data_IF_853668421045
#
_entry.id   IF_853668421045
#
_cell.length_a   1.000
_cell.length_b   1.000
_cell.length_c   1.000
_cell.angle_alpha   90.00
_cell.angle_beta   90.00
_cell.angle_gamma   90.00
#
_symmetry.space_group_name_H-M   'P 1'
#
loop_
_entity.id
_entity.type
_entity.pdbx_description
1 polymer ?
#
# COMPACT_ATOMS: atom_id res chain seq x y z
N UNK A 1 -5.46 15.40 -0.42
CA UNK A 1 -4.56 15.75 -0.72
C UNK A 1 -3.31 14.39 -0.87
N UNK A 2 -2.73 13.63 -2.11
CA UNK A 2 -1.59 12.94 -1.83
C UNK A 2 -0.71 13.21 -0.90
N UNK A 3 -0.18 12.36 0.03
CA UNK A 3 1.06 12.46 0.91
C UNK A 3 1.96 11.86 0.36
N UNK A 4 1.98 10.46 -0.26
CA UNK A 4 2.81 9.64 -0.65
C UNK A 4 2.82 9.68 -2.37
N UNK A 5 4.06 9.43 -3.85
CA UNK A 5 4.02 9.31 -5.10
C UNK A 5 4.90 8.22 -5.57
N UNK A 6 3.76 6.77 -5.50
CA UNK A 6 4.62 5.93 -5.51
C UNK A 6 5.20 5.50 -6.80
N UNK A 7 4.96 6.59 -7.31
CA UNK A 7 5.47 6.13 -9.44
C UNK A 7 7.06 6.78 -9.01
N UNK A 8 7.27 8.09 -7.96
CA UNK A 8 8.45 8.59 -7.85
C UNK A 8 9.38 7.65 -7.12
N UNK A 9 8.87 6.93 -6.31
CA UNK A 9 9.95 6.30 -5.15
C UNK A 9 9.01 5.76 -4.00
N UNK A 10 9.84 5.27 -3.14
CA UNK A 10 9.03 4.67 -2.15
C UNK A 10 8.81 5.59 -1.16
N UNK A 11 7.44 5.58 -0.28
CA UNK A 11 6.80 6.12 0.35
C UNK A 11 6.87 5.67 1.94
N UNK A 12 7.25 6.55 2.66
CA UNK A 12 7.86 6.32 4.47
C UNK A 12 7.13 7.36 5.45
N UNK A 13 6.62 6.42 6.10
CA UNK A 13 5.75 6.38 7.66
C UNK A 13 5.66 5.74 8.73
N UNK A 14 5.75 6.80 10.11
CA UNK A 14 6.01 5.76 11.39
C UNK A 14 4.74 4.89 11.67
N UNK A 15 5.08 4.13 12.28
CA UNK A 15 3.66 2.87 13.22
C UNK A 15 4.39 2.42 13.75
N UNK A 16 3.41 2.56 15.52
CA UNK A 16 4.25 2.57 16.35
C UNK A 16 5.18 3.14 16.99
N UNK A 17 6.68 2.00 17.25
CA UNK A 17 7.89 2.89 17.32
C UNK A 17 9.27 2.27 15.83
N UNK A 18 8.36 2.27 14.87
CA UNK A 18 9.05 1.45 13.74
C UNK A 18 8.49 2.54 12.22
N UNK A 19 9.01 2.32 11.46
CA UNK A 19 8.84 3.16 10.41
C UNK A 19 8.02 1.57 9.29
N UNK A 20 7.45 1.75 8.26
CA UNK A 20 6.88 1.44 7.30
C UNK A 20 7.40 1.49 5.94
N UNK A 21 8.11 1.69 5.02
CA UNK A 21 8.49 1.72 3.42
C UNK A 21 7.10 0.97 2.64
N UNK A 22 6.69 1.97 2.38
CA UNK A 22 5.69 1.61 0.73
C UNK A 22 6.10 1.21 -0.38
N UNK A 23 6.56 0.64 -0.81
CA UNK A 23 6.61 0.55 -2.53
C UNK A 23 5.33 0.15 -3.36
N UNK A 24 5.00 -0.09 -4.79
CA UNK A 24 4.23 -0.42 -5.40
C UNK A 24 5.19 -0.39 -7.00
N UNK A 25 5.17 -1.61 -7.32
CA UNK A 25 5.76 -2.29 -8.75
C UNK A 25 4.68 -2.80 -9.42
N UNK A 26 4.89 -2.89 -10.93
CA UNK A 26 5.50 -1.64 -11.78
C UNK A 26 5.26 -0.33 -11.66
N UNK A 27 6.37 0.59 -12.10
CA UNK A 27 6.45 2.01 -11.99
C UNK A 27 5.97 2.45 -13.35
N UNK A 28 5.20 3.37 -13.65
CA UNK A 28 4.19 3.88 -13.18
C UNK A 28 3.90 3.23 -12.78
N UNK A 29 2.79 3.37 -11.70
CA UNK A 29 1.89 2.56 -11.24
C UNK A 29 0.54 2.84 -11.82
N UNK A 30 0.09 1.95 -12.54
CA UNK A 30 -1.43 2.13 -13.27
C UNK A 30 -2.36 1.09 -12.84
N UNK A 31 -3.68 1.60 -13.22
CA UNK A 31 -5.02 1.40 -12.73
C UNK A 31 -5.32 0.00 -13.55
N UNK A 32 -5.58 -1.15 -13.28
CA UNK A 32 -5.88 -2.38 -14.41
C UNK A 32 -4.90 -3.21 -14.34
N UNK A 33 -3.38 -2.96 -13.96
CA UNK A 33 -2.70 -3.58 -14.08
C UNK A 33 -2.07 -4.76 -13.05
N UNK A 34 -1.34 -5.45 -13.08
CA UNK A 34 -0.90 -6.83 -11.79
C UNK A 34 0.08 -5.96 -11.44
N UNK A 35 -0.14 -5.54 -10.06
CA UNK A 35 0.64 -4.47 -9.25
C UNK A 35 1.51 -5.83 -7.77
N UNK A 36 2.73 -5.02 -7.64
CA UNK A 36 3.35 -6.25 -6.60
C UNK A 36 3.40 -4.71 -5.57
N UNK A 37 2.70 -4.94 -4.39
CA UNK A 37 2.94 -4.22 -2.96
C UNK A 37 4.19 -4.32 -2.10
N UNK A 38 4.68 -3.74 -2.13
CA UNK A 38 6.09 -4.01 -0.63
C UNK A 38 6.33 -3.74 0.01
N UNK A 39 5.88 -3.99 1.21
CA UNK A 39 6.31 -2.92 2.71
C UNK A 39 7.22 -3.94 3.07
N UNK A 40 8.49 -3.06 3.54
CA UNK A 40 9.58 -3.16 4.54
C UNK A 40 9.11 -2.34 5.95
N UNK A 41 9.20 -3.28 6.51
CA UNK A 41 8.83 -3.17 8.24
C UNK A 41 10.51 -2.61 8.75
N UNK A 42 11.06 -1.53 9.56
CA UNK A 42 12.49 -1.39 10.22
C UNK A 42 12.25 -0.18 11.49
N UNK A 43 13.26 -0.66 12.11
CA UNK A 43 13.18 -0.43 14.03
C UNK A 43 11.27 -1.28 14.58
N UNK A 44 11.21 -2.15 13.78
CA UNK A 44 10.10 -2.64 14.47
C UNK A 44 10.80 -4.07 15.90
N UNK A 45 9.98 -3.92 17.04
CA UNK A 45 10.68 -4.99 17.91
C UNK A 45 10.54 -6.11 17.92
N UNK A 46 9.01 -6.70 16.92
CA UNK A 46 8.79 -7.97 16.55
C UNK A 46 8.54 -7.77 14.74
N UNK A 47 9.23 -9.03 14.27
CA UNK A 47 8.72 -9.01 12.89
C UNK A 47 7.59 -9.95 12.17
N UNK A 48 6.01 -9.51 12.19
CA UNK A 48 4.64 -10.70 12.22
C UNK A 48 4.96 -11.42 10.46
N UNK A 49 4.45 -12.34 10.89
CA UNK A 49 4.27 -12.88 9.46
C UNK A 49 3.33 -12.25 8.80
N UNK A 50 2.59 -11.87 8.96
CA UNK A 50 1.77 -11.12 7.71
C UNK A 50 1.44 -9.73 7.94
N UNK A 51 1.16 -8.85 7.06
CA UNK A 51 0.66 -7.44 7.03
C UNK A 51 -0.29 -7.68 5.88
N UNK A 52 -0.90 -6.71 6.71
CA UNK A 52 -2.82 -6.46 5.90
C UNK A 52 -2.76 -4.83 5.14
N UNK A 53 -3.03 -5.19 4.06
CA UNK A 53 -3.28 -4.17 2.95
C UNK A 53 -4.64 -3.91 2.77
N UNK A 54 -5.15 -3.20 2.96
CA UNK A 54 -6.73 -2.43 2.67
C UNK A 54 -6.36 -1.50 1.66
N UNK A 55 -6.82 -1.21 0.29
CA UNK A 55 -7.02 -0.73 -0.95
C UNK A 55 -8.59 0.23 -1.13
N UNK A 56 -8.51 1.43 -0.48
CA UNK A 56 -10.10 2.14 -0.96
C UNK A 56 -9.80 3.61 -1.08
N UNK A 57 -10.89 3.80 -1.94
CA UNK A 57 -11.18 5.27 -2.57
C UNK A 57 -11.76 5.97 -1.39
N UNK A 58 -11.01 7.40 -0.87
CA UNK A 58 -11.89 8.30 -0.05
C UNK A 58 -13.31 8.76 -0.44
N UNK A 59 -14.39 8.11 0.21
CA UNK A 59 -15.28 8.92 -0.05
C UNK A 59 -16.07 8.34 -1.36
N UNK A 60 -16.00 6.86 -1.23
CA UNK A 60 -16.76 5.82 -1.89
C UNK A 60 -16.82 4.60 -1.11
N UNK A 61 -17.95 4.20 -0.90
CA UNK A 61 -18.33 3.09 -0.56
C UNK A 61 -17.52 1.43 -1.59
N UNK A 62 -15.96 0.71 -1.06
CA UNK A 62 -15.57 0.27 -2.01
C UNK A 62 -16.22 -1.02 -1.29
N UNK A 63 -16.46 -2.23 -1.95
CA UNK A 63 -16.11 -3.82 -1.09
C UNK A 63 -14.62 -4.26 -0.87
N UNK A 64 -14.87 -4.95 0.35
CA UNK A 64 -13.74 -5.16 0.55
C UNK A 64 -12.62 -5.43 -0.54
N UNK A 65 -11.46 -4.98 -0.25
CA UNK A 65 -10.02 -4.55 -0.81
C UNK A 65 -8.94 -5.28 -0.24
N UNK A 66 -8.81 -6.24 -0.03
CA UNK A 66 -7.41 -6.73 1.08
C UNK A 66 -6.78 -7.53 0.81
N UNK A 67 -5.22 -7.54 0.92
CA UNK A 67 -4.29 -7.87 -0.09
C UNK A 67 -3.52 -8.10 1.29
N UNK A 68 -3.35 -9.63 1.14
CA UNK A 68 -2.39 -10.25 2.61
C UNK A 68 -0.93 -10.33 2.17
N UNK A 69 -0.15 -9.15 2.47
CA UNK A 69 1.39 -9.11 2.58
C UNK A 69 1.78 -10.47 3.16
N UNK A 70 2.32 -11.66 2.47
CA UNK A 70 3.51 -12.33 2.45
C UNK A 70 5.43 -11.93 3.67
N UNK A 71 5.72 -12.49 3.88
CA UNK A 71 7.03 -12.17 4.60
C UNK A 71 7.83 -12.85 3.31
N UNK A 72 8.63 -11.86 2.74
CA UNK A 72 9.41 -12.98 2.10
C UNK A 72 11.23 -12.92 2.86
N UNK A 73 11.63 -11.42 3.08
CA UNK A 73 12.95 -11.82 4.09
C UNK A 73 13.14 -10.53 4.57
N UNK A 74 14.31 -10.45 5.76
CA UNK A 74 14.71 -9.31 6.54
C UNK A 74 13.69 -7.92 6.83
N UNK A 75 12.41 -8.62 7.23
CA UNK A 75 11.11 -7.39 7.34
C UNK A 75 10.74 -6.93 6.27
N UNK A 76 10.68 -7.41 4.97
CA UNK A 76 10.05 -7.37 3.54
C UNK A 76 8.83 -8.23 3.78
N UNK A 77 7.91 -7.37 3.07
CA UNK A 77 6.20 -8.55 2.88
C UNK A 77 5.99 -8.12 1.29
N UNK A 78 5.63 -8.80 0.68
CA UNK A 78 5.44 -8.57 -0.79
C UNK A 78 3.36 -9.20 -0.63
N UNK A 79 2.78 -8.77 -1.58
CA UNK A 79 1.49 -9.23 -2.18
C UNK A 79 1.23 -8.71 -3.48
N UNK A 80 0.51 -9.33 -3.65
CA UNK A 80 -0.43 -8.87 -5.52
C UNK A 80 -1.23 -8.85 -5.30
N UNK A 81 -1.90 -7.69 -6.33
CA UNK A 81 -3.22 -7.32 -6.46
C UNK A 81 -3.37 -6.01 -7.46
N UNK A 82 -4.55 -5.44 -7.62
CA UNK A 82 -4.87 -4.86 -8.66
C UNK A 82 -5.57 -3.62 -8.34
N UNK A 83 -5.05 -2.27 -8.69
CA UNK A 83 -5.65 -1.15 -7.91
C UNK A 83 -6.84 -0.77 -9.39
N UNK A 84 -8.37 -0.89 -8.79
CA UNK A 84 -9.14 -0.41 -9.95
C UNK A 84 -9.57 0.71 -10.60
N UNK A 85 -9.84 0.81 -11.87
CA UNK A 85 -10.66 2.36 -12.38
C UNK A 85 -11.55 2.70 -11.97
N UNK A 86 -11.48 3.81 -11.26
CA UNK A 86 -12.42 5.11 -10.87
C UNK A 86 -13.35 4.85 -12.02
N UNK A 87 -14.28 4.49 -12.85
CA UNK A 87 -15.81 5.47 -13.52
C UNK A 87 -16.02 6.77 -13.34
N UNK A 88 -15.95 7.26 -12.77
CA UNK A 88 -15.92 9.13 -12.51
C UNK A 88 -14.44 9.70 -12.73
N UNK A 89 -13.93 8.59 -12.63
CA UNK A 89 -12.32 9.37 -13.23
C UNK A 89 -11.79 10.17 -12.50
N UNK A 90 -11.88 9.59 -11.01
CA UNK A 90 -11.11 9.67 -10.06
C UNK A 90 -9.61 8.81 -9.00
N UNK A 91 -8.50 9.46 -9.30
CA UNK A 91 -7.15 8.83 -9.04
C UNK A 91 -6.53 8.74 -7.69
N UNK A 92 -6.89 9.48 -6.74
CA UNK A 92 -6.81 9.34 -5.48
C UNK A 92 -7.52 8.26 -4.69
N UNK A 93 -6.63 7.23 -4.29
CA UNK A 93 -6.41 5.95 -3.77
C UNK A 93 -5.61 6.22 -2.33
N UNK A 94 -6.51 5.65 -0.90
CA UNK A 94 -5.91 5.01 0.16
C UNK A 94 -5.58 3.87 0.13
N UNK A 95 -4.23 3.40 0.84
CA UNK A 95 -3.49 2.55 1.09
C UNK A 95 -3.41 2.47 2.71
N UNK A 96 -4.54 1.34 3.45
CA UNK A 96 -4.63 1.38 4.66
C UNK A 96 -4.05 0.16 5.33
N UNK A 97 -2.28 0.25 5.88
CA UNK A 97 -1.71 -1.19 6.37
C UNK A 97 -1.72 -1.18 7.70
N UNK A 98 -2.62 -2.84 8.09
CA UNK A 98 -2.63 -3.29 9.64
C UNK A 98 -1.08 -4.11 9.84
N UNK A 99 0.07 -3.49 10.99
CA UNK A 99 0.53 -3.70 11.10
C UNK A 99 0.75 -5.04 12.66
N UNK A 100 0.43 -5.99 12.68
CA UNK A 100 0.20 -6.80 13.99
C UNK A 100 1.34 -6.46 15.15
N UNK A 101 0.54 -6.60 15.91
CA UNK A 101 1.56 -5.21 16.85
C UNK A 101 2.60 -3.79 17.05
N UNK A 102 2.31 -3.46 16.19
CA UNK A 102 2.58 -2.01 16.13
C UNK A 102 1.14 -1.21 15.93
N UNK A 103 0.35 -1.69 15.23
CA UNK A 103 -0.99 -0.81 14.99
C UNK A 103 -1.17 -0.24 13.08
N UNK A 104 -1.87 0.41 13.12
CA UNK A 104 -2.53 0.77 11.61
C UNK A 104 -1.65 2.38 11.15
N UNK A 105 -1.34 2.45 9.52
CA UNK A 105 -0.80 3.36 9.06
C UNK A 105 -1.89 3.64 7.46
N UNK A 106 -1.64 4.63 7.27
CA UNK A 106 -2.29 5.21 5.85
C UNK A 106 -1.48 5.96 5.02
N UNK A 107 -1.36 5.56 3.98
CA UNK A 107 -0.79 6.39 2.24
C UNK A 107 -1.81 7.16 1.65
N UNK A 108 -2.16 8.00 1.30
CA UNK A 108 -2.48 8.66 -0.02
C UNK A 108 -1.67 9.19 -1.20
N UNK A 109 -2.03 8.30 -2.44
CA UNK A 109 -1.34 8.79 -3.53
C UNK A 109 -2.45 8.59 -4.44
N UNK A 110 -1.94 9.23 -5.96
CA UNK A 110 -2.79 9.05 -7.36
C UNK A 110 -2.06 7.78 -7.86
N UNK A 111 -2.92 7.55 -9.01
CA UNK A 111 -3.10 6.47 -10.00
C UNK A 111 -3.26 6.96 -10.90
N UNK A 112 -1.97 6.48 -11.74
CA UNK A 112 -2.28 6.79 -13.54
C UNK A 112 -3.33 6.05 -13.94
N UNK A 113 -3.87 6.05 -15.06
CA UNK A 113 -5.09 5.44 -15.98
C UNK A 113 -4.06 4.68 -17.08
N UNK A 114 -4.48 3.44 -16.71
CA UNK A 114 -3.57 2.36 -17.81
C UNK A 114 -4.06 3.21 -19.26
N UNK A 115 -2.82 2.63 -20.40
CA UNK A 115 -2.78 3.54 -21.73
C UNK A 115 -3.46 3.05 -22.41
#
# INVERSE_FOLDING_TARGET
MPDCFPDKGSCIKQVGEGRVIFEISPRPVRTMENLIFTVKLEGMGSEPERVLLDLSMPGMEMGENRIILERKNGGVYEGKGIIVRCPSGRRLWRATLWVPGAGETEFLFEVDREK
#
